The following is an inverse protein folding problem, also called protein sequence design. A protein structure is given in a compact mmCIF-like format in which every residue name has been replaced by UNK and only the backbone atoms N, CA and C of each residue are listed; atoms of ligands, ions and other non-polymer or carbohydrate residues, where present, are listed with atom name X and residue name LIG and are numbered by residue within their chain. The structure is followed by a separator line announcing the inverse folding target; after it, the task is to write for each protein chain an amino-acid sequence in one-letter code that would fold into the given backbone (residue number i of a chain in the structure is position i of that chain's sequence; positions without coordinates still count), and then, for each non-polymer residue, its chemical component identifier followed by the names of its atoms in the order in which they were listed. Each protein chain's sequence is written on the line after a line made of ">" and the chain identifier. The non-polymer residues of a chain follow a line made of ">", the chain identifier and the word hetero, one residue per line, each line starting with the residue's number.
data_IF_312727871007
#
_entry.id   IF_312727871007
#
_cell.length_a   1.000
_cell.length_b   1.000
_cell.length_c   1.000
_cell.angle_alpha   90.00
_cell.angle_beta   90.00
_cell.angle_gamma   90.00
#
_symmetry.space_group_name_H-M   'P 1'
#
loop_
_entity.id
_entity.type
_entity.pdbx_description
1 polymer ?
#
# COMPACT_ATOMS: atom_id res chain seq x y z
N UNK A 1 -4.98 8.34 -11.11
CA UNK A 1 -5.45 6.81 -10.39
C UNK A 1 -3.72 6.36 -11.28
N UNK A 2 -3.82 5.07 -11.07
CA UNK A 2 -2.53 3.93 -11.72
C UNK A 2 -3.17 3.22 -12.82
N UNK A 3 -4.10 3.75 -13.12
CA UNK A 3 -5.27 2.85 -14.13
C UNK A 3 -5.27 4.16 -15.70
N UNK A 4 -5.31 3.26 -16.88
CA UNK A 4 -4.95 4.03 -18.07
C UNK A 4 -6.40 4.59 -18.19
N UNK A 5 -7.50 4.22 -17.33
CA UNK A 5 -8.95 4.66 -17.69
C UNK A 5 -8.86 5.80 -16.69
N UNK A 6 -8.55 6.61 -16.20
CA UNK A 6 -8.54 7.74 -15.01
C UNK A 6 -7.57 8.21 -15.09
N UNK A 7 -7.84 9.77 -15.66
CA UNK A 7 -6.57 10.59 -15.21
C UNK A 7 -6.48 11.81 -13.87
N UNK A 8 -7.15 11.13 -12.81
CA UNK A 8 -7.32 11.14 -11.65
C UNK A 8 -5.93 11.50 -10.59
N UNK A 9 -5.40 12.47 -9.86
CA UNK A 9 -4.20 12.53 -9.08
C UNK A 9 -4.43 11.32 -7.90
N UNK A 10 -3.53 10.45 -7.73
CA UNK A 10 -4.06 10.02 -6.46
C UNK A 10 -3.42 11.09 -5.22
N UNK A 11 -4.25 11.20 -4.33
CA UNK A 11 -4.14 12.48 -2.65
C UNK A 11 -3.10 11.66 -1.87
N UNK A 12 -3.72 10.66 -0.87
CA UNK A 12 -3.74 9.94 0.14
C UNK A 12 -3.99 8.79 0.54
N UNK A 13 -3.54 7.99 0.90
CA UNK A 13 -3.81 6.68 1.70
C UNK A 13 -5.45 6.95 1.98
N UNK A 14 -5.37 7.85 3.03
CA UNK A 14 -6.72 7.83 3.99
C UNK A 14 -7.96 8.77 3.22
N UNK A 15 -7.53 9.95 2.04
CA UNK A 15 -8.52 10.32 1.11
C UNK A 15 -8.98 8.93 0.20
N UNK A 16 -7.95 8.44 -0.37
CA UNK A 16 -8.19 7.03 -1.49
C UNK A 16 -9.12 6.22 -0.26
N UNK A 17 -8.90 5.89 0.83
CA UNK A 17 -9.74 5.01 1.76
C UNK A 17 -11.13 5.44 1.68
N UNK A 18 -11.05 6.78 2.08
CA UNK A 18 -12.30 7.60 2.29
C UNK A 18 -13.52 7.81 0.75
N UNK A 19 -13.10 7.56 -0.53
CA UNK A 19 -13.41 7.85 -1.43
C UNK A 19 -13.81 6.06 -1.86
N UNK A 20 -13.06 5.10 -1.37
CA UNK A 20 -13.36 4.03 -1.74
C UNK A 20 -14.61 3.43 -0.86
N UNK A 21 -14.85 3.98 0.05
CA UNK A 21 -15.54 3.99 0.80
C UNK A 21 -17.64 4.51 0.81
N UNK A 22 -16.96 5.81 0.41
CA UNK A 22 -17.96 6.51 -0.52
C UNK A 22 -18.49 5.54 -1.59
N UNK A 23 -17.59 5.14 -2.63
CA UNK A 23 -17.85 4.52 -3.45
C UNK A 23 -18.81 3.02 -3.21
N UNK A 24 -18.56 2.19 -2.40
CA UNK A 24 -18.97 1.23 -1.91
C UNK A 24 -20.38 1.60 -1.30
N UNK A 25 -20.26 2.57 -0.49
CA UNK A 25 -21.66 2.84 -0.06
C UNK A 25 -23.03 3.59 -0.87
N UNK A 26 -22.38 4.54 -2.00
CA UNK A 26 -22.95 4.86 -3.03
C UNK A 26 -23.89 3.44 -4.04
N UNK A 27 -22.96 2.17 -4.00
CA UNK A 27 -23.80 1.09 -4.51
C UNK A 27 -24.60 0.07 -3.43
N UNK A 28 -24.67 0.92 -2.75
CA UNK A 28 -25.22 -0.30 -1.58
C UNK A 28 -24.64 -1.03 -0.93
N UNK A 29 -23.18 -1.10 -0.54
CA UNK A 29 -22.68 -2.60 -0.27
C UNK A 29 -22.85 -2.25 1.18
N UNK A 30 -23.56 -2.79 1.86
CA UNK A 30 -23.25 -2.71 3.55
C UNK A 30 -22.08 -3.55 4.48
N UNK A 31 -21.97 -4.50 3.76
CA UNK A 31 -20.88 -5.96 4.13
C UNK A 31 -20.21 -6.05 2.89
N UNK A 32 -19.37 -6.21 3.96
CA UNK A 32 -18.08 -7.57 3.05
C UNK A 32 -17.59 -8.36 3.63
N UNK A 33 -17.57 -9.08 2.99
CA UNK A 33 -16.77 -10.85 3.87
C UNK A 33 -14.94 -10.43 4.19
N UNK A 34 -14.56 -9.73 2.94
CA UNK A 34 -13.06 -9.67 2.97
C UNK A 34 -12.84 -8.18 1.99
N UNK A 35 -11.63 -7.69 2.50
CA UNK A 35 -10.90 -6.54 1.72
C UNK A 35 -9.18 -7.14 2.13
N UNK A 36 -8.75 -7.13 0.65
CA UNK A 36 -7.46 -7.50 0.92
C UNK A 36 -6.52 -5.94 -0.19
N UNK A 37 -5.48 -6.18 0.22
CA UNK A 37 -4.24 -5.09 -0.49
C UNK A 37 -3.24 -5.73 -0.30
N UNK A 38 -2.33 -5.37 -1.11
CA UNK A 38 -0.53 -5.96 -1.02
C UNK A 38 0.02 -4.18 -1.32
N UNK A 39 0.84 -4.63 -0.51
CA UNK A 39 1.73 -3.35 -0.05
C UNK A 39 0.86 -2.05 0.13
N UNK A 40 0.91 -0.85 -0.23
CA UNK A 40 0.22 0.14 -0.19
C UNK A 40 -1.69 0.30 -0.43
N UNK A 41 -1.78 -1.18 -1.12
CA UNK A 41 -2.96 -1.60 -1.26
C UNK A 41 -3.64 -1.98 0.05
N UNK A 42 -2.25 -2.80 0.81
CA UNK A 42 -2.83 -3.42 2.36
C UNK A 42 -2.75 -1.92 3.27
N UNK A 43 -2.49 -0.92 3.48
CA UNK A 43 -2.69 0.78 4.14
C UNK A 43 -3.93 1.43 3.88
N UNK A 44 -4.56 0.94 2.49
CA UNK A 44 -5.48 1.49 2.44
C UNK A 44 -6.56 0.40 2.60
N UNK A 45 -6.63 -0.78 2.60
CA UNK A 45 -7.71 -1.67 3.19
C UNK A 45 -7.81 -1.56 4.23
N UNK A 46 -6.62 -1.49 5.15
CA UNK A 46 -6.64 -1.12 6.89
C UNK A 46 -7.49 -0.11 7.01
N UNK A 47 -6.92 1.14 5.99
CA UNK A 47 -7.75 2.71 6.41
C UNK A 47 -9.21 2.44 6.14
N UNK A 48 -10.04 1.65 4.85
CA UNK A 48 -11.07 1.35 4.88
C UNK A 48 -11.69 0.78 5.89
N UNK A 49 -11.31 0.19 6.25
CA UNK A 49 -11.58 -1.21 7.57
C UNK A 49 -11.96 0.02 9.00
N UNK A 50 -10.89 0.62 8.96
CA UNK A 50 -10.78 1.91 10.35
C UNK A 50 -12.02 2.58 10.31
N UNK A 51 -12.05 3.06 9.07
CA UNK A 51 -13.41 3.98 8.92
C UNK A 51 -14.68 3.54 9.43
N UNK A 52 -14.89 2.67 9.56
CA UNK A 52 -16.27 1.69 9.99
C UNK A 52 -17.09 1.68 8.82
N UNK A 53 -17.37 2.40 7.79
CA UNK A 53 -18.44 3.00 7.26
C UNK A 53 -19.19 1.98 6.86
N UNK A 54 -18.53 0.58 6.15
CA UNK A 54 -19.27 -0.87 5.79
C UNK A 54 -18.57 -1.96 7.21
N UNK A 55 -19.40 -3.06 7.17
CA UNK A 55 -19.02 -3.82 7.67
C UNK A 55 -18.33 -5.09 7.28
N UNK A 56 -16.84 -5.09 7.72
CA UNK A 56 -16.07 -5.91 7.12
C UNK A 56 -15.58 -6.80 8.22
N UNK A 57 -15.46 -8.34 7.56
CA UNK A 57 -15.68 -9.53 8.61
C UNK A 57 -14.00 -9.60 8.18
N UNK A 58 -13.06 -9.68 7.78
CA UNK A 58 -11.77 -9.61 7.08
C UNK A 58 -11.16 -8.88 6.48
N UNK A 59 -9.70 -7.97 7.39
CA UNK A 59 -8.84 -7.24 6.65
C UNK A 59 -7.54 -7.75 6.03
N UNK A 60 -7.30 -8.16 4.75
CA UNK A 60 -5.95 -8.54 4.62
C UNK A 60 -5.05 -7.94 4.01
N UNK A 61 -3.75 -7.93 4.92
CA UNK A 61 -3.06 -6.45 4.70
C UNK A 61 -1.54 -8.03 3.97
N UNK A 62 -1.40 -7.44 2.53
CA UNK A 62 -0.26 -8.40 2.18
C UNK A 62 1.03 -7.61 1.75
N UNK A 63 2.07 -7.35 3.01
CA UNK A 63 3.56 -7.57 2.65
C UNK A 63 2.66 -5.59 2.97
N UNK A 64 1.49 -5.30 4.01
CA UNK A 64 0.91 -3.71 4.07
C UNK A 64 2.28 -3.08 4.36
N UNK A 65 1.92 -1.78 4.00
CA UNK A 65 2.82 -0.63 4.79
C UNK A 65 2.09 0.14 5.57
N UNK A 66 2.83 0.18 7.05
CA UNK A 66 1.94 0.66 8.39
C UNK A 66 2.80 2.09 8.52
N UNK A 67 2.35 3.08 9.23
CA UNK A 67 2.91 3.94 9.49
C UNK A 67 3.46 3.88 11.25
N UNK A 68 4.24 3.07 10.82
CA UNK A 68 5.37 3.45 12.07
C UNK A 68 6.18 4.34 12.15
N UNK A 69 5.90 4.59 13.50
CA UNK A 69 6.83 6.91 13.75
C UNK A 69 8.33 6.83 13.34
N UNK A 70 8.45 6.94 12.46
CA UNK A 70 9.82 7.32 11.70
C UNK A 70 9.93 8.83 12.44
N UNK A 71 10.76 9.86 12.69
CA UNK A 71 11.44 11.07 12.63
C UNK A 71 11.14 11.50 10.95
N UNK A 72 10.07 12.81 11.12
CA UNK A 72 10.24 13.60 9.92
C UNK A 72 10.89 13.15 8.71
N UNK A 73 12.10 13.86 8.58
CA UNK A 73 13.13 13.75 8.10
C UNK A 73 13.55 12.24 7.83
N UNK A 74 13.64 11.88 8.11
CA UNK A 74 14.07 10.03 7.92
C UNK A 74 12.59 9.66 6.91
N UNK A 75 11.47 9.92 7.09
CA UNK A 75 10.47 9.27 6.39
C UNK A 75 10.20 10.08 4.92
N UNK A 76 10.59 11.74 5.24
CA UNK A 76 10.63 12.60 3.91
C UNK A 76 11.84 11.73 2.63
N UNK A 77 13.28 11.52 3.44
CA UNK A 77 14.22 10.58 2.87
C UNK A 77 14.32 9.56 1.64
N UNK A 78 13.41 8.54 2.92
CA UNK A 78 12.98 7.30 2.36
C UNK A 78 11.97 7.94 0.35
N UNK A 79 10.86 8.80 0.99
CA UNK A 79 10.01 8.71 0.14
C UNK A 79 10.74 9.42 -1.50
N UNK A 80 11.82 10.30 -0.98
CA UNK A 80 12.60 10.76 -1.88
C UNK A 80 13.31 9.74 -2.60
N UNK A 81 14.02 8.59 -1.51
CA UNK A 81 14.72 7.88 -2.43
C UNK A 81 13.77 7.25 -3.61
N UNK A 82 12.74 6.74 -3.10
CA UNK A 82 11.62 5.82 -3.61
C UNK A 82 11.49 6.20 -5.05
N UNK A 83 10.95 7.72 -4.60
CA UNK A 83 10.40 8.83 -5.86
C UNK A 83 11.47 8.66 -7.29
N UNK A 84 12.29 9.12 -6.81
CA UNK A 84 14.11 9.02 -7.44
C UNK A 84 13.88 8.15 -8.58
N UNK A 85 14.09 6.71 -7.58
CA UNK A 85 14.09 5.39 -8.04
C UNK A 85 12.72 4.99 -9.56
N UNK A 86 11.78 5.33 -8.94
CA UNK A 86 10.57 5.80 -9.59
C UNK A 86 10.73 5.85 -11.16
N UNK A 87 11.04 7.66 -10.63
CA UNK A 87 11.62 8.06 -11.91
C UNK A 87 12.69 8.18 -12.78
N UNK A 88 13.47 7.11 -12.18
CA UNK A 88 14.67 6.69 -13.40
C UNK A 88 13.85 5.18 -13.76
N UNK A 89 13.28 4.93 -13.47
CA UNK A 89 12.30 3.64 -14.53
C UNK A 89 11.43 4.33 -15.50
N UNK A 90 10.70 5.50 -14.80
CA UNK A 90 9.79 6.45 -15.92
C UNK A 90 10.78 6.92 -17.14
N UNK A 91 11.85 7.18 -17.02
CA UNK A 91 12.69 7.73 -18.32
C UNK A 91 13.69 7.15 -19.20
N UNK A 92 14.50 6.08 -18.36
CA UNK A 92 15.37 5.23 -18.99
C UNK A 92 14.26 4.07 -19.20
N UNK A 93 13.22 3.51 -19.17
CA UNK A 93 12.54 2.67 -19.28
C UNK A 93 13.26 1.31 -18.51
N UNK A 94 12.84 0.21 -19.28
CA UNK A 94 12.92 -1.22 -18.60
C UNK A 94 14.97 -1.25 -18.75
N UNK A 95 15.45 -1.05 -19.38
CA UNK A 95 16.98 -1.34 -19.16
C UNK A 95 17.87 -0.68 -17.48
N UNK A 96 16.61 0.74 -16.66
CA UNK A 96 17.09 1.16 -15.83
C UNK A 96 16.25 0.59 -14.66
N UNK A 97 15.19 0.26 -15.12
CA UNK A 97 14.36 -0.65 -13.91
C UNK A 97 15.25 -1.92 -13.53
N UNK A 98 15.77 -2.58 -14.70
CA UNK A 98 16.35 -3.81 -14.44
C UNK A 98 17.37 -3.71 -13.68
N UNK A 99 18.19 -2.28 -13.55
CA UNK A 99 19.35 -2.14 -12.64
C UNK A 99 18.98 -1.88 -11.41
N UNK A 100 17.69 -1.44 -11.17
CA UNK A 100 17.35 -0.37 -9.86
C UNK A 100 17.09 -1.99 -9.35
N UNK A 101 16.10 -2.58 -9.57
CA UNK A 101 15.64 -3.72 -9.06
C UNK A 101 15.92 -5.26 -9.15
N UNK A 102 15.69 -6.03 -8.02
CA UNK A 102 16.05 -7.13 -8.84
C UNK A 102 14.80 -8.03 -9.79
N UNK A 103 14.92 -7.99 -11.01
CA UNK A 103 13.69 -8.11 -11.65
C UNK A 103 14.09 -9.45 -12.80
N UNK A 104 14.79 -10.27 -11.83
CA UNK A 104 14.85 -11.92 -12.58
C UNK A 104 13.72 -12.82 -12.57
N UNK A 105 12.20 -12.12 -11.71
CA UNK A 105 11.20 -12.77 -11.74
C UNK A 105 10.32 -12.23 -12.36
N UNK A 106 10.27 -11.07 -13.07
CA UNK A 106 9.45 -10.66 -13.56
C UNK A 106 9.90 -10.80 -15.22
N UNK A 107 8.95 -11.05 -16.69
CA UNK A 107 8.58 -11.19 -17.65
C UNK A 107 9.44 -9.50 -18.03
N UNK A 108 9.59 -9.54 -19.26
CA UNK A 108 9.53 -8.25 -20.04
C UNK A 108 8.56 -7.53 -20.45
N UNK A 109 7.24 -8.37 -20.43
CA UNK A 109 5.79 -7.82 -20.74
C UNK A 109 5.75 -7.04 -19.37
N UNK A 110 5.95 -7.51 -18.57
CA UNK A 110 5.50 -7.44 -16.66
C UNK A 110 6.14 -6.13 -16.41
N UNK A 111 7.50 -5.83 -16.67
CA UNK A 111 8.83 -4.57 -17.00
C UNK A 111 8.10 -3.55 -18.04
N UNK A 112 7.69 -3.66 -19.02
CA UNK A 112 7.07 -3.18 -20.07
C UNK A 112 6.27 -2.38 -19.75
N UNK A 113 4.62 -3.29 -18.65
CA UNK A 113 3.78 -2.46 -18.38
C UNK A 113 4.25 -1.45 -16.94
N UNK A 114 4.73 -1.75 -16.22
CA UNK A 114 5.58 -1.11 -14.94
C UNK A 114 5.89 -0.13 -15.60
N UNK A 115 6.65 0.60 -16.74
CA UNK A 115 7.47 1.59 -17.43
C UNK A 115 6.00 2.37 -17.67
N UNK A 116 5.02 2.01 -18.57
CA UNK A 116 4.26 2.59 -19.01
C UNK A 116 3.06 3.07 -18.45
N UNK A 117 2.56 2.44 -17.03
CA UNK A 117 2.04 3.11 -15.76
C UNK A 117 3.01 3.95 -15.16
N UNK A 118 4.43 4.12 -15.13
CA UNK A 118 5.09 5.17 -14.25
C UNK A 118 4.85 6.40 -15.41
N UNK A 119 4.51 6.03 -16.60
CA UNK A 119 4.64 7.33 -17.69
C UNK A 119 3.29 8.10 -17.98
N UNK A 120 2.40 6.82 -17.55
CA UNK A 120 1.03 7.49 -17.15
C UNK A 120 0.88 8.68 -16.28
N UNK A 121 1.28 7.62 -14.73
CA UNK A 121 0.88 8.53 -13.67
C UNK A 121 2.02 10.15 -13.76
N UNK A 122 0.92 10.81 -13.17
CA UNK A 122 1.35 12.08 -12.89
C UNK A 122 2.89 12.06 -12.06
N UNK A 123 3.80 13.29 -12.18
CA UNK A 123 4.97 12.97 -10.99
C UNK A 123 4.19 13.46 -10.05
N UNK A 124 2.65 14.20 -9.52
CA UNK A 124 2.57 14.46 -8.09
C UNK A 124 1.94 13.16 -7.79
N UNK A 125 1.56 12.17 -8.23
CA UNK A 125 1.00 11.12 -8.37
C UNK A 125 2.23 10.28 -7.16
N UNK A 126 3.10 10.25 -8.17
CA UNK A 126 4.27 9.33 -8.01
C UNK A 126 4.83 9.81 -6.87
N UNK A 127 4.99 11.15 -6.68
CA UNK A 127 5.54 11.67 -5.52
C UNK A 127 4.72 11.80 -3.94
N UNK A 128 3.57 11.37 -4.31
CA UNK A 128 2.45 11.41 -3.20
C UNK A 128 2.07 9.72 -2.44
N UNK A 129 2.15 8.79 -3.51
CA UNK A 129 2.28 7.34 -3.23
C UNK A 129 3.35 7.50 -2.37
N UNK A 130 4.73 7.63 -2.18
CA UNK A 130 5.43 7.38 -1.31
C UNK A 130 5.46 7.86 0.03
N UNK A 131 4.84 9.38 -0.42
CA UNK A 131 5.24 10.11 1.28
C UNK A 131 3.97 9.94 1.87
N UNK A 132 2.74 9.44 1.22
CA UNK A 132 1.38 8.71 1.88
C UNK A 132 1.54 7.58 2.78
N UNK A 133 2.35 6.30 2.10
CA UNK A 133 2.39 5.31 2.15
C UNK A 133 3.49 5.40 3.87
N UNK A 134 4.69 5.95 3.98
CA UNK A 134 5.15 6.33 5.26
C UNK A 134 4.48 7.18 6.07
N UNK A 135 3.79 8.30 6.03
CA UNK A 135 3.09 9.22 6.51
C UNK A 135 1.50 9.29 6.95
N UNK A 136 0.98 8.29 6.41
CA UNK A 136 -0.67 8.38 6.90
C UNK A 136 -1.03 7.64 8.07
N UNK A 137 -2.23 8.47 8.52
CA UNK A 137 -2.23 8.19 9.84
C UNK A 137 -3.72 7.59 10.21
N UNK A 138 -3.08 6.66 11.30
CA UNK A 138 -3.97 5.72 11.81
C UNK A 138 -4.62 6.58 13.26
N UNK A 139 -6.48 6.36 12.65
CA UNK A 139 -7.33 7.19 13.74
C UNK A 139 -6.66 6.48 15.56
N UNK A 140 -7.00 7.70 16.06
CA UNK A 140 -6.54 7.52 17.71
C UNK A 140 -7.63 8.28 18.76
N UNK A 141 -8.22 7.35 19.69
CA UNK A 141 -8.17 6.20 19.53
C UNK A 141 -8.99 5.17 18.48
N UNK A 142 -7.82 3.97 18.70
CA UNK A 142 -8.20 3.00 17.89
C UNK A 142 -9.51 2.65 18.25
N UNK A 143 -10.27 2.75 17.19
CA UNK A 143 -12.26 2.22 17.88
C UNK A 143 -11.94 0.79 18.11
N UNK A 144 -12.80 -0.32 18.98
CA UNK A 144 -13.05 -1.28 18.99
C UNK A 144 -13.71 -1.53 17.31
N UNK A 145 -12.47 -2.74 16.53
CA UNK A 145 -13.48 -2.96 15.09
C UNK A 145 -13.45 -4.63 15.40
N UNK A 146 -14.97 -4.77 15.06
CA UNK A 146 -15.60 -6.12 14.66
C UNK A 146 -14.25 -6.78 13.63
N UNK A 147 -13.89 -6.03 12.99
CA UNK A 147 -13.04 -6.77 11.80
C UNK A 147 -11.74 -7.87 12.12
N UNK A 148 -11.57 -9.02 11.53
CA UNK A 148 -10.43 -9.51 11.71
C UNK A 148 -9.55 -9.37 10.99
N UNK A 149 -8.83 -8.76 11.61
CA UNK A 149 -6.83 -8.39 10.51
C UNK A 149 -5.88 -9.62 10.76
N UNK A 150 -5.48 -9.38 9.43
CA UNK A 150 -4.75 -10.79 8.75
C UNK A 150 -3.60 -9.52 8.63
N UNK A 151 -2.44 -10.00 8.89
CA UNK A 151 -0.76 -9.43 8.24
C UNK A 151 -0.27 -10.65 8.03
N UNK A 152 -0.31 -10.72 6.49
CA UNK A 152 0.75 -11.69 5.46
C UNK A 152 1.75 -11.44 4.72
N UNK A 153 2.97 -11.93 4.94
CA UNK A 153 4.25 -11.68 4.43
C UNK A 153 5.02 -12.89 4.18
N UNK A 154 5.67 -12.41 2.78
CA UNK A 154 6.64 -13.54 2.16
C UNK A 154 7.73 -13.51 3.22
N UNK A 155 8.40 -14.66 3.19
CA UNK A 155 9.36 -15.12 4.18
C UNK A 155 10.41 -14.20 4.37
N UNK A 156 10.84 -14.09 1.97
CA UNK A 156 12.44 -13.28 1.86
C UNK A 156 11.69 -11.90 2.37
N UNK A 157 10.75 -11.38 2.54
CA UNK A 157 10.37 -10.39 2.65
C UNK A 157 10.38 -9.73 4.79
N UNK A 158 10.43 -10.76 5.43
CA UNK A 158 9.77 -10.63 6.76
C UNK A 158 10.70 -9.65 7.22
N UNK A 159 12.14 -9.74 6.71
CA UNK A 159 13.02 -8.36 7.07
C UNK A 159 12.97 -7.19 7.20
N UNK A 160 12.20 -6.91 5.77
CA UNK A 160 11.76 -5.60 5.53
C UNK A 160 10.83 -4.91 6.26
N UNK A 161 9.93 -6.23 6.07
CA UNK A 161 8.20 -5.67 7.08
C UNK A 161 8.80 -6.06 8.74
N UNK A 162 9.65 -6.07 9.09
CA UNK A 162 9.77 -6.29 10.40
C UNK A 162 9.40 -5.35 11.22
N UNK A 163 9.21 -3.29 10.75
CA UNK A 163 8.98 -2.96 11.62
C UNK A 163 7.26 -2.40 11.56
N UNK A 164 6.69 -2.85 10.23
CA UNK A 164 5.19 -2.61 9.66
C UNK A 164 4.59 -4.04 10.71
N UNK A 165 5.10 -5.01 11.34
CA UNK A 165 4.63 -6.37 11.81
C UNK A 165 4.89 -5.54 13.16
N UNK A 166 5.78 -5.23 13.79
CA UNK A 166 6.25 -4.65 14.69
C UNK A 166 4.61 -3.42 15.51
N UNK A 167 4.59 -2.53 14.50
CA UNK A 167 3.64 -1.79 14.74
C UNK A 167 2.19 -2.45 14.79
N UNK A 168 2.20 -3.17 13.83
CA UNK A 168 0.67 -4.46 13.86
C UNK A 168 0.80 -4.91 14.78
N UNK A 169 1.33 -5.54 15.31
CA UNK A 169 1.43 -6.23 16.77
C UNK A 169 1.26 -5.07 18.28
N UNK A 170 1.46 -3.94 18.11
CA UNK A 170 1.68 -3.10 19.09
C UNK A 170 -0.22 -2.40 19.04
N UNK A 171 -0.53 -2.04 17.78
CA UNK A 171 -1.63 -1.42 17.25
C UNK A 171 -3.26 -2.05 17.45
N UNK A 172 -2.72 -3.20 16.83
CA UNK A 172 -3.78 -4.18 16.19
C UNK A 172 -3.15 -5.56 16.94
N UNK A 173 -3.51 -5.95 18.38
CA UNK A 173 -3.15 -7.02 19.28
C UNK A 173 -3.58 -8.13 18.63
N UNK A 174 -4.65 -8.19 18.46
CA UNK A 174 -5.77 -9.23 17.60
C UNK A 174 -5.26 -9.57 16.26
N UNK A 175 -4.48 -9.39 15.38
CA UNK A 175 -3.86 -9.57 14.29
C UNK A 175 -3.44 -10.85 14.19
N UNK A 176 -3.74 -11.58 13.22
CA UNK A 176 -3.39 -13.05 12.54
C UNK A 176 -2.09 -12.55 11.79
N UNK A 177 -1.13 -13.39 12.22
CA UNK A 177 0.17 -13.20 10.76
C UNK A 177 0.54 -14.61 10.40
N UNK A 178 0.18 -14.43 8.99
CA UNK A 178 0.81 -15.27 8.35
C UNK A 178 1.86 -15.43 7.69
N UNK A 179 3.00 -16.40 7.71
CA UNK A 179 4.33 -16.27 6.53
C UNK A 179 3.65 -17.54 5.98
N UNK A 180 3.74 -16.24 4.30
CA UNK A 180 3.77 -16.99 3.07
C UNK A 180 4.90 -17.67 2.27
N UNK A 181 5.18 -18.67 2.13
CA UNK A 181 6.01 -19.26 1.53
C UNK A 181 6.68 -18.84 0.45
N UNK A 182 7.99 -18.25 -0.05
CA UNK A 182 8.46 -17.64 -0.69
C UNK A 182 8.12 -17.96 -2.44
N UNK A 183 6.66 -17.01 -2.57
CA UNK A 183 6.24 -16.96 -4.19
C UNK A 183 6.93 -15.76 -4.62
N UNK A 184 8.25 -16.25 -5.40
CA UNK A 184 9.20 -15.57 -5.94
C UNK A 184 8.86 -15.13 -7.14
#
# INVERSE_FOLDING_TARGET
>A
GYDFENDRDFTSVEQFASELNDWLSTRGYRNLYAVYGCSMGGSIALMVTLEQRIKINHCIMDGGITPYQLPWFVTRFIALKDYLMMMLGRVGGISLLEKAFATDEYSKEDLQYVVDVLRHCSRKTLWRTFDSCNNYRVPEPVSDINTQIHYWCAKNEEKERKQDIAYMKRKFPQTEFTKLPDLG
#
